data_IF_392274581169
#
_entry.id   IF_392274581169
#
_cell.length_a   1.000
_cell.length_b   1.000
_cell.length_c   1.000
_cell.angle_alpha   90.00
_cell.angle_beta   90.00
_cell.angle_gamma   90.00
#
_symmetry.space_group_name_H-M   'P 1'
#
loop_
_entity.id
_entity.type
_entity.pdbx_description
1 polymer ?
#
# COMPACT_ATOMS: atom_id res chain seq x y z
N UNK A 1 -34.46 1.90 -13.26
CA UNK A 1 -32.95 1.55 -13.67
C UNK A 1 -32.12 2.50 -13.07
N UNK A 2 -32.36 3.73 -13.60
CA UNK A 2 -31.41 5.10 -12.74
C UNK A 2 -30.99 5.26 -11.27
N UNK A 3 -31.91 4.60 -10.51
CA UNK A 3 -31.86 4.65 -9.19
C UNK A 3 -30.62 3.43 -8.79
N UNK A 4 -30.80 2.08 -9.43
CA UNK A 4 -29.72 1.03 -9.14
C UNK A 4 -28.66 1.87 -9.97
N UNK A 5 -28.33 2.14 -10.81
CA UNK A 5 -26.95 3.17 -11.33
C UNK A 5 -26.52 3.64 -10.41
N UNK A 6 -27.04 4.61 -9.99
CA UNK A 6 -26.47 5.59 -8.90
C UNK A 6 -25.78 5.09 -7.83
N UNK A 7 -26.64 4.10 -7.27
CA UNK A 7 -26.35 3.33 -5.97
C UNK A 7 -25.36 3.06 -6.13
N UNK A 8 -24.80 1.86 -7.30
CA UNK A 8 -23.90 1.46 -7.71
C UNK A 8 -22.29 1.95 -7.97
N UNK A 9 -23.07 3.21 -8.44
CA UNK A 9 -21.44 4.61 -8.45
C UNK A 9 -21.05 4.99 -7.55
N UNK A 10 -22.55 4.65 -6.62
CA UNK A 10 -22.01 5.76 -5.18
C UNK A 10 -21.07 4.62 -4.46
N UNK A 11 -21.82 3.29 -4.12
CA UNK A 11 -20.98 2.33 -3.42
C UNK A 11 -19.75 2.42 -3.61
N UNK A 12 -19.38 2.24 -4.96
CA UNK A 12 -18.01 1.62 -5.71
C UNK A 12 -16.94 3.15 -5.60
N UNK A 13 -17.49 4.64 -5.45
CA UNK A 13 -17.11 5.41 -5.34
C UNK A 13 -16.36 5.91 -4.14
N UNK A 14 -17.44 5.76 -2.57
CA UNK A 14 -17.11 5.15 -1.44
C UNK A 14 -15.90 4.06 -1.20
N UNK A 15 -15.89 2.75 -1.83
CA UNK A 15 -14.97 1.58 -1.85
C UNK A 15 -13.63 2.44 -2.07
N UNK A 16 -13.10 2.87 -3.61
CA UNK A 16 -12.15 3.41 -4.17
C UNK A 16 -11.79 4.02 -2.93
N UNK A 17 -12.10 5.46 -2.64
CA UNK A 17 -12.12 6.67 -1.59
C UNK A 17 -11.43 5.95 -0.24
N UNK A 18 -12.28 5.13 0.14
CA UNK A 18 -11.75 4.84 1.57
C UNK A 18 -10.51 3.81 1.27
N UNK A 19 -10.45 2.94 0.17
CA UNK A 19 -8.80 2.50 0.16
C UNK A 19 -7.79 3.27 -0.47
N UNK A 20 -7.96 4.57 -1.00
CA UNK A 20 -7.23 5.21 -1.23
C UNK A 20 -7.00 6.09 -0.12
N UNK A 21 -7.85 6.43 0.64
CA UNK A 21 -7.69 7.06 2.78
C UNK A 21 -6.75 6.34 3.00
N UNK A 22 -7.30 5.21 3.79
CA UNK A 22 -6.48 4.38 4.26
C UNK A 22 -5.06 4.02 4.23
N UNK A 23 -4.80 3.68 2.91
CA UNK A 23 -3.53 3.18 2.40
C UNK A 23 -2.63 4.68 2.19
N UNK A 24 -2.95 5.77 2.41
CA UNK A 24 -2.42 7.30 2.31
C UNK A 24 -2.26 7.21 4.01
N UNK A 25 -3.33 6.59 5.19
CA UNK A 25 -3.10 7.21 6.58
C UNK A 25 -1.73 6.34 7.00
N UNK A 26 -2.39 5.08 6.34
CA UNK A 26 -1.20 3.93 7.06
C UNK A 26 0.13 4.25 6.52
N UNK A 27 0.62 4.86 5.47
CA UNK A 27 1.88 5.37 5.13
C UNK A 27 2.01 6.49 5.91
N UNK A 28 1.31 7.89 6.05
CA UNK A 28 1.42 8.60 7.41
C UNK A 28 1.73 8.11 8.34
N UNK A 29 1.00 7.34 9.21
CA UNK A 29 1.16 6.40 10.24
C UNK A 29 2.82 6.08 10.31
N UNK A 30 3.26 5.33 9.32
CA UNK A 30 4.52 4.80 9.74
C UNK A 30 5.48 5.62 8.96
N UNK A 31 4.87 6.83 8.66
CA UNK A 31 6.04 7.66 8.72
C UNK A 31 6.61 8.65 9.80
N UNK A 32 5.45 8.79 10.49
CA UNK A 32 5.79 9.51 12.41
C UNK A 32 5.51 8.52 12.81
N UNK A 33 5.40 7.28 13.34
CA UNK A 33 6.31 6.58 14.29
C UNK A 33 7.05 4.98 13.79
N UNK A 34 7.54 5.06 12.19
CA UNK A 34 8.10 4.20 11.87
C UNK A 34 9.61 4.41 12.34
N UNK A 35 10.59 3.62 12.69
CA UNK A 35 11.96 2.90 13.26
C UNK A 35 12.65 2.75 11.97
N UNK A 36 13.69 3.84 11.92
CA UNK A 36 14.63 3.84 10.61
C UNK A 36 15.47 1.96 10.96
N UNK A 37 15.18 1.41 9.90
CA UNK A 37 16.28 0.04 10.29
C UNK A 37 16.69 -0.15 8.62
N UNK A 38 17.58 -0.65 8.44
CA UNK A 38 18.39 -1.24 7.00
C UNK A 38 18.09 -3.10 6.91
N UNK A 39 16.84 -2.83 5.51
CA UNK A 39 16.78 -4.39 5.51
C UNK A 39 17.63 -5.02 4.18
N UNK A 40 17.97 -6.13 4.59
CA UNK A 40 18.28 -7.11 3.65
C UNK A 40 17.18 -7.80 2.35
N UNK A 41 17.87 -7.70 1.48
CA UNK A 41 16.48 -8.03 0.34
C UNK A 41 16.99 -9.70 0.15
N UNK A 42 16.41 -10.54 1.49
CA UNK A 42 16.69 -12.09 1.40
C UNK A 42 16.46 -12.49 -0.28
N UNK A 43 17.24 -13.77 -0.60
CA UNK A 43 16.38 -14.43 -1.55
C UNK A 43 15.27 -14.82 -1.65
N UNK A 44 14.60 -15.49 -2.72
CA UNK A 44 13.24 -15.74 -2.86
C UNK A 44 13.02 -17.02 -2.18
N UNK A 45 11.81 -16.91 -1.18
CA UNK A 45 11.57 -18.24 -1.15
C UNK A 45 11.07 -19.37 -1.92
N UNK A 46 11.69 -20.14 -2.67
CA UNK A 46 11.48 -20.48 -3.72
C UNK A 46 10.12 -21.46 -3.63
N UNK A 47 9.24 -21.26 -3.27
CA UNK A 47 7.64 -21.96 -3.26
C UNK A 47 7.29 -21.70 -4.91
N UNK A 48 7.53 -22.60 -5.17
CA UNK A 48 6.37 -23.80 -6.11
C UNK A 48 5.04 -23.12 -7.20
N UNK A 49 4.43 -21.73 -6.67
CA UNK A 49 3.42 -21.06 -7.28
C UNK A 49 3.04 -19.70 -7.59
N UNK A 50 4.24 -19.23 -8.30
CA UNK A 50 3.69 -17.83 -9.11
C UNK A 50 5.24 -16.98 -8.92
N UNK A 51 5.10 -15.58 -9.71
CA UNK A 51 6.26 -14.30 -9.14
C UNK A 51 6.25 -14.35 -7.70
N UNK A 52 6.86 -15.03 -7.09
CA UNK A 52 7.07 -14.88 -5.65
C UNK A 52 7.83 -13.51 -5.29
N UNK A 53 6.90 -13.02 -4.08
CA UNK A 53 7.58 -11.66 -3.32
C UNK A 53 8.86 -11.93 -2.73
N UNK A 54 9.66 -10.78 -2.88
CA UNK A 54 10.82 -10.93 -2.33
C UNK A 54 10.82 -10.94 -0.99
N UNK A 55 11.44 -11.62 -0.40
CA UNK A 55 11.42 -11.65 1.68
C UNK A 55 12.41 -10.46 2.09
N UNK A 56 12.09 -9.56 2.82
CA UNK A 56 13.10 -8.68 3.54
C UNK A 56 13.34 -9.03 4.80
N UNK A 57 14.65 -9.39 5.18
CA UNK A 57 15.34 -9.23 6.81
C UNK A 57 16.06 -8.18 7.36
N UNK A 58 15.26 -8.09 8.24
CA UNK A 58 16.31 -6.91 9.19
C UNK A 58 15.85 -6.64 10.51
N UNK A 59 16.97 -6.61 11.22
CA UNK A 59 16.73 -6.19 12.99
C UNK A 59 16.10 -5.52 12.94
N UNK A 60 15.65 -5.60 14.32
CA UNK A 60 14.65 -4.23 15.33
C UNK A 60 15.72 -4.49 16.13
N UNK A 61 15.29 -3.05 16.55
CA UNK A 61 16.10 -2.27 17.64
C UNK A 61 16.43 -2.80 19.32
N UNK A 62 15.54 -4.22 19.32
CA UNK A 62 15.63 -5.26 19.82
C UNK A 62 16.12 -5.95 20.14
N UNK A 63 17.29 -6.42 18.39
CA UNK A 63 17.57 -7.19 18.13
C UNK A 63 17.26 -8.79 17.55
N UNK A 64 15.91 -8.78 17.52
CA UNK A 64 15.09 -9.41 16.63
C UNK A 64 15.61 -9.03 15.13
N UNK A 65 15.99 -10.50 14.40
CA UNK A 65 15.97 -10.58 13.23
C UNK A 65 14.55 -11.12 12.93
N UNK A 66 13.96 -10.19 11.37
CA UNK A 66 12.58 -10.60 10.98
C UNK A 66 12.38 -10.51 9.62
N UNK A 67 12.01 -11.62 8.75
CA UNK A 67 11.66 -12.13 8.00
C UNK A 67 10.23 -11.48 6.97
N UNK A 68 10.06 -10.82 6.44
CA UNK A 68 8.52 -10.23 5.60
C UNK A 68 8.48 -10.39 4.73
N UNK A 69 7.62 -10.76 3.92
CA UNK A 69 7.64 -10.84 2.40
C UNK A 69 7.27 -9.38 2.32
N UNK A 70 8.04 -8.90 1.15
CA UNK A 70 7.87 -7.19 0.51
C UNK A 70 6.56 -6.82 0.25
N UNK A 71 6.34 -5.87 1.03
CA UNK A 71 4.31 -5.29 0.51
C UNK A 71 4.59 -4.77 -0.97
N UNK A 72 5.41 -4.11 -1.21
CA UNK A 72 5.68 -3.60 -2.49
C UNK A 72 6.58 -4.86 -3.55
N UNK A 73 5.78 -5.69 -4.41
CA UNK A 73 5.97 -6.53 -5.08
C UNK A 73 7.88 -5.44 -6.19
N UNK A 74 8.20 -6.28 -6.60
CA UNK A 74 9.69 -5.66 -7.58
C UNK A 74 8.86 -5.41 -8.88
N UNK A 75 9.60 -3.93 -8.95
CA UNK A 75 9.17 -3.15 -10.47
C UNK A 75 10.39 -3.07 -11.06
N UNK A 76 9.95 -2.70 -12.80
CA UNK A 76 10.93 -2.46 -13.33
C UNK A 76 11.74 -1.21 -13.27
N UNK A 77 11.24 -0.38 -12.39
CA UNK A 77 11.95 0.60 -12.18
C UNK A 77 13.10 0.86 -11.32
N UNK A 78 12.86 -0.15 -10.01
CA UNK A 78 13.88 -0.64 -8.90
C UNK A 78 13.43 -1.69 -8.43
N UNK A 79 14.64 -2.97 -9.44
CA UNK A 79 14.53 -4.31 -8.84
C UNK A 79 15.50 -4.27 -7.10
N UNK A 80 14.56 -5.30 -6.98
CA UNK A 80 14.74 -5.51 -5.66
C UNK A 80 15.52 -6.91 -5.85
N UNK A 81 17.32 -6.42 -5.96
CA UNK A 81 17.86 -7.31 -5.83
C UNK A 81 18.66 -8.14 -4.85
N UNK A 82 18.49 -9.31 -4.77
CA UNK A 82 19.28 -10.33 -3.83
C UNK A 82 20.63 -9.69 -2.97
N UNK A 83 20.49 -9.78 -1.70
CA UNK A 83 21.75 -9.38 -1.13
C UNK A 83 22.36 -7.38 -0.59
N UNK A 84 21.15 -6.95 -1.54
CA UNK A 84 21.07 -5.53 -1.56
C UNK A 84 20.19 -5.05 -0.16
N UNK A 85 20.79 -4.38 0.81
CA UNK A 85 20.42 -3.39 1.76
C UNK A 85 19.45 -2.06 1.00
N UNK A 86 18.14 -1.98 1.88
CA UNK A 86 16.90 -1.22 1.51
C UNK A 86 16.55 -0.50 3.11
N UNK A 87 16.59 0.67 3.16
CA UNK A 87 16.01 1.58 3.85
C UNK A 87 15.10 1.24 3.87
N UNK A 88 13.94 0.78 5.24
CA UNK A 88 13.15 0.73 5.60
C UNK A 88 12.75 1.42 6.76
N UNK A 89 11.49 1.69 7.28
CA UNK A 89 10.76 1.99 8.42
C UNK A 89 9.55 0.54 8.96
N UNK A 90 9.80 0.40 10.06
CA UNK A 90 8.79 -0.49 10.60
C UNK A 90 8.29 0.28 11.84
N UNK A 91 7.23 -0.65 12.31
CA UNK A 91 6.24 0.30 13.20
C UNK A 91 6.58 -0.76 14.32
N UNK A 92 7.11 -0.03 15.51
CA UNK A 92 7.24 -0.46 16.80
C UNK A 92 6.44 -1.68 17.03
N UNK A 93 5.08 -1.35 17.28
CA UNK A 93 3.89 -1.66 17.59
C UNK A 93 3.43 -2.70 17.06
N UNK A 94 3.98 -3.02 15.47
CA UNK A 94 3.71 -4.14 14.73
C UNK A 94 5.09 -4.54 13.61
N UNK A 95 5.88 -5.24 13.86
CA UNK A 95 7.13 -4.78 13.56
C UNK A 95 7.23 -5.85 11.71
N UNK A 96 5.74 -6.01 11.84
CA UNK A 96 5.39 -6.90 10.24
C UNK A 96 5.16 -6.04 9.15
N UNK A 97 4.62 -4.97 9.75
CA UNK A 97 4.59 -3.47 8.86
C UNK A 97 5.59 -2.60 8.72
N UNK A 98 5.85 -2.86 7.35
CA UNK A 98 7.39 -2.65 7.02
C UNK A 98 6.98 -1.25 5.81
N UNK A 99 7.19 -0.59 5.76
CA UNK A 99 7.16 0.69 4.77
C UNK A 99 8.91 0.79 4.15
N UNK A 100 9.57 0.65 2.54
CA UNK A 100 10.58 0.67 1.99
C UNK A 100 10.28 1.94 1.11
N UNK A 101 11.41 2.73 2.30
CA UNK A 101 11.80 4.22 1.81
C UNK A 101 12.00 4.49 0.15
N UNK A 102 11.31 5.38 -0.46
CA UNK A 102 11.74 5.58 -2.02
C UNK A 102 10.60 4.35 -2.98
N UNK A 103 9.87 3.62 -2.16
CA UNK A 103 8.84 2.59 -2.77
C UNK A 103 7.62 2.77 -2.34
N UNK A 104 7.13 4.36 -1.79
CA UNK A 104 5.76 4.25 -1.10
C UNK A 104 4.57 4.65 -2.70
N UNK A 105 4.12 3.78 -2.72
CA UNK A 105 2.51 3.80 -3.94
C UNK A 105 1.89 5.44 -3.68
N UNK A 106 2.40 6.08 -3.26
CA UNK A 106 1.71 7.04 -2.85
C UNK A 106 1.08 7.45 -4.31
N UNK A 107 1.21 7.84 -5.53
CA UNK A 107 0.70 8.46 -6.91
C UNK A 107 -0.48 7.21 -7.17
N UNK A 108 -0.69 6.26 -6.55
CA UNK A 108 -1.47 5.02 -6.84
C UNK A 108 -2.37 5.24 -5.91
N UNK A 109 -2.36 5.46 -4.43
CA UNK A 109 -3.07 5.99 -3.57
C UNK A 109 -3.84 7.34 -3.84
N UNK A 110 -2.91 8.22 -4.17
CA UNK A 110 -3.78 9.17 -4.77
C UNK A 110 -4.85 9.18 -5.74
N UNK A 111 -4.57 8.46 -6.64
CA UNK A 111 -5.11 8.30 -7.90
C UNK A 111 -6.60 7.94 -7.45
N UNK A 112 -6.02 6.65 -6.84
CA UNK A 112 -7.65 5.89 -5.97
C UNK A 112 -8.38 6.65 -4.89
N UNK A 113 -8.03 7.59 -4.23
CA UNK A 113 -8.14 8.62 -3.93
C UNK A 113 -9.11 9.77 -4.37
N UNK A 114 -8.77 10.45 -5.53
CA UNK A 114 -9.16 11.31 -6.50
C UNK A 114 -10.13 11.00 -7.30
N UNK A 115 -10.20 9.66 -7.68
CA UNK A 115 -10.99 8.89 -8.71
C UNK A 115 -12.70 8.61 -8.19
N UNK A 116 -12.07 8.16 -6.61
CA UNK A 116 -12.98 7.74 -5.49
C UNK A 116 -13.60 9.11 -5.09
N UNK A 117 -13.16 9.72 -5.27
CA UNK A 117 -14.29 11.61 -4.53
C UNK A 117 -14.55 11.49 -6.04
N UNK A 118 -14.27 11.50 -7.17
CA UNK A 118 -14.80 12.08 -8.50
C UNK A 118 -16.14 11.30 -8.57
N UNK A 119 -15.96 10.19 -8.86
CA UNK A 119 -17.34 9.35 -8.97
C UNK A 119 -18.38 9.49 -7.83
N UNK A 120 -18.02 9.98 -6.85
CA UNK A 120 -18.79 10.05 -5.67
C UNK A 120 -19.92 11.41 -6.03
N UNK A 121 -18.79 12.43 -6.29
CA UNK A 121 -19.32 13.59 -6.66
C UNK A 121 -19.67 13.65 -8.13
N UNK A 122 -19.78 12.33 -8.67
CA UNK A 122 -20.72 12.85 -10.71
C UNK A 122 -21.66 11.92 -9.84
N UNK A 123 -21.53 10.88 -9.24
CA UNK A 123 -22.82 10.22 -8.44
C UNK A 123 -24.08 11.05 -8.07
N UNK A 124 -23.81 11.95 -7.07
CA UNK A 124 -24.11 13.12 -6.43
C UNK A 124 -25.10 13.96 -7.50
N UNK A 125 -24.34 14.16 -8.53
CA UNK A 125 -24.72 15.29 -9.31
C UNK A 125 -25.99 14.65 -10.13
N UNK A 126 -25.37 13.72 -10.39
CA UNK A 126 -26.41 12.75 -11.14
C UNK A 126 -27.94 12.45 -10.49
N UNK A 127 -27.80 12.31 -9.11
CA UNK A 127 -28.46 12.36 -8.23
C UNK A 127 -29.68 12.95 -8.11
N UNK A 128 -28.69 14.56 -7.56
CA UNK A 128 -29.39 15.86 -7.84
C UNK A 128 -30.56 16.21 -8.72
N UNK A 129 -30.13 15.95 -10.29
CA UNK A 129 -30.50 16.00 -11.81
C UNK A 129 -31.62 15.46 -11.57
N UNK A 130 -31.61 14.15 -11.17
CA UNK A 130 -33.03 13.35 -11.53
C UNK A 130 -33.49 12.96 -10.43
N UNK A 131 -33.41 13.82 -9.16
CA UNK A 131 -34.52 13.93 -7.86
C UNK A 131 -35.44 14.94 -8.27
#
# INVERSE_FOLDING_TARGET
>A
MFALLTLNLLVGGVLAYLAGATGLAETRRLRQVGVPASALVARRASDADGPGRPLLQFATREGLVLEVPSPVGPSRAQPLTAGRAVPVRYDPADPRQILVQGRERRAIEYVFMAAGAAIVLTALTLAALVA
#
